data_IF_729331328727
#
_entry.id   IF_729331328727
#
_cell.length_a   1.000
_cell.length_b   1.000
_cell.length_c   1.000
_cell.angle_alpha   90.00
_cell.angle_beta   90.00
_cell.angle_gamma   90.00
#
_symmetry.space_group_name_H-M   'P 1'
#
loop_
_entity.id
_entity.type
_entity.pdbx_description
1 polymer ?
#
# COMPACT_ATOMS: atom_id res chain seq x y z
N UNK A 1 31.60 -12.17 -4.22
CA UNK A 1 30.14 -13.30 -4.31
C UNK A 1 29.64 -13.83 -5.12
N UNK A 2 29.93 -14.77 -5.80
CA UNK A 2 29.39 -15.06 -6.77
C UNK A 2 27.88 -15.49 -6.56
N UNK A 3 26.74 -15.57 -7.26
CA UNK A 3 25.19 -15.54 -7.07
C UNK A 3 25.01 -16.71 -7.24
N UNK A 4 24.15 -17.72 -7.12
CA UNK A 4 24.11 -19.30 -7.19
C UNK A 4 22.58 -19.28 -7.73
N UNK A 5 22.09 -19.04 -8.98
CA UNK A 5 21.12 -19.25 -9.69
C UNK A 5 20.14 -20.26 -9.67
N UNK A 6 20.70 -21.92 -8.72
CA UNK A 6 19.98 -23.03 -8.60
C UNK A 6 19.27 -22.65 -7.55
N UNK A 7 19.18 -21.48 -6.97
CA UNK A 7 17.91 -21.13 -5.55
C UNK A 7 16.48 -20.22 -6.17
N UNK A 8 16.70 -20.41 -7.55
CA UNK A 8 15.48 -19.64 -8.67
C UNK A 8 14.55 -20.72 -8.01
N UNK A 9 13.17 -20.79 -7.30
CA UNK A 9 12.07 -21.78 -7.65
C UNK A 9 11.47 -21.37 -9.08
N UNK A 10 11.57 -21.95 -9.82
CA UNK A 10 10.51 -21.90 -11.46
C UNK A 10 9.38 -22.19 -10.80
N UNK A 11 8.34 -21.43 -10.62
CA UNK A 11 7.10 -21.03 -10.63
C UNK A 11 6.67 -21.55 -12.05
N UNK A 12 6.13 -22.85 -11.80
CA UNK A 12 5.66 -23.28 -13.10
C UNK A 12 4.10 -22.96 -12.95
N UNK A 13 3.41 -22.46 -14.22
CA UNK A 13 2.29 -21.64 -14.59
C UNK A 13 1.04 -22.52 -14.21
N UNK A 14 0.43 -22.07 -13.13
CA UNK A 14 -1.16 -22.01 -13.27
C UNK A 14 -1.65 -20.50 -13.08
N UNK A 15 -2.42 -20.57 -14.48
CA UNK A 15 -2.79 -19.05 -14.88
C UNK A 15 -3.59 -19.01 -13.47
N UNK A 16 -2.80 -17.62 -12.90
CA UNK A 16 -4.07 -16.80 -11.93
C UNK A 16 -5.23 -15.82 -13.05
N UNK A 17 -6.46 -15.83 -12.66
CA UNK A 17 -6.89 -14.27 -13.67
C UNK A 17 -6.07 -13.54 -13.61
N UNK A 18 -6.44 -13.07 -15.00
CA UNK A 18 -5.54 -12.02 -15.52
C UNK A 18 -5.38 -10.74 -14.56
N UNK A 19 -4.41 -10.73 -13.62
CA UNK A 19 -3.78 -9.66 -12.99
C UNK A 19 -3.79 -8.49 -13.99
N UNK A 20 -3.99 -7.37 -14.10
CA UNK A 20 -3.37 -6.56 -14.62
C UNK A 20 -1.88 -6.16 -14.09
N UNK A 21 -1.64 -6.33 -15.32
CA UNK A 21 0.26 -6.21 -15.45
C UNK A 21 0.89 -4.91 -14.39
N UNK A 22 0.60 -5.44 -13.34
CA UNK A 22 1.12 -4.85 -12.18
C UNK A 22 2.34 -4.70 -11.56
N UNK A 23 3.39 -4.38 -12.31
CA UNK A 23 4.84 -4.24 -11.91
C UNK A 23 4.86 -4.28 -10.66
N UNK A 24 5.40 -5.61 -10.38
CA UNK A 24 6.28 -6.05 -8.74
C UNK A 24 7.08 -5.57 -8.85
N UNK A 25 7.58 -4.54 -7.50
CA UNK A 25 8.52 -4.19 -7.08
C UNK A 25 8.92 -4.13 -5.13
N UNK A 26 10.11 -4.53 -5.36
CA UNK A 26 10.81 -4.75 -4.03
C UNK A 26 11.34 -2.99 -3.90
N UNK A 27 11.28 -2.53 -2.39
CA UNK A 27 11.48 -0.83 -2.16
C UNK A 27 13.08 -1.52 -1.47
N UNK A 28 14.08 -0.85 -1.61
CA UNK A 28 15.26 -1.19 -1.10
C UNK A 28 16.21 0.52 -0.62
N UNK A 29 16.52 0.07 0.67
CA UNK A 29 17.59 1.16 1.17
C UNK A 29 18.65 1.31 -0.33
N UNK A 30 19.06 2.57 -0.54
CA UNK A 30 19.72 2.77 -1.83
C UNK A 30 21.24 2.79 -0.97
N UNK A 31 21.75 2.85 0.03
CA UNK A 31 22.59 2.58 0.55
C UNK A 31 23.47 1.63 1.00
N UNK A 32 22.09 0.50 1.36
CA UNK A 32 23.06 -0.67 1.98
C UNK A 32 22.08 -2.01 1.14
N UNK A 33 21.15 -1.70 0.63
CA UNK A 33 20.22 -2.60 -0.24
C UNK A 33 19.44 -3.37 0.54
N UNK A 34 19.37 -3.16 2.15
CA UNK A 34 18.01 -3.65 2.92
C UNK A 34 16.96 -3.33 2.65
N UNK A 35 15.85 -4.81 2.59
CA UNK A 35 14.30 -4.65 1.81
C UNK A 35 13.31 -3.69 2.96
N UNK A 36 13.01 -2.61 2.51
CA UNK A 36 12.44 -2.08 3.35
C UNK A 36 11.00 -2.04 3.24
N UNK A 37 10.15 -2.64 2.21
CA UNK A 37 8.91 -2.97 1.78
C UNK A 37 8.92 -3.95 0.06
N UNK A 38 7.60 -3.45 -0.25
CA UNK A 38 7.06 -3.73 -1.08
C UNK A 38 6.01 -3.37 -2.02
N UNK A 39 5.61 -3.28 -3.34
CA UNK A 39 4.55 -2.32 -4.18
C UNK A 39 3.17 -3.24 -3.55
N UNK A 40 3.10 -4.06 -2.60
CA UNK A 40 1.77 -4.46 -2.23
C UNK A 40 1.47 -3.29 -0.68
N UNK A 41 3.07 -3.12 -0.32
CA UNK A 41 2.77 -2.17 0.99
C UNK A 41 2.62 -0.50 0.30
N UNK A 42 2.80 -0.44 -0.97
CA UNK A 42 2.49 0.78 -1.17
C UNK A 42 0.99 1.40 -1.93
N UNK A 43 0.83 2.56 -1.50
CA UNK A 43 -0.82 3.00 -1.79
C UNK A 43 -0.25 4.64 -2.64
N UNK A 44 0.49 4.57 -2.79
CA UNK A 44 0.95 5.60 -3.96
C UNK A 44 2.41 7.09 -3.78
N UNK A 45 2.09 7.71 -3.98
CA UNK A 45 3.38 8.98 -3.20
C UNK A 45 2.41 10.17 -3.57
N UNK A 46 3.97 11.40 -3.06
CA UNK A 46 3.60 12.57 -2.75
C UNK A 46 4.54 13.82 -3.41
N UNK A 47 4.00 13.61 -4.10
CA UNK A 47 4.75 14.67 -5.46
C UNK A 47 5.68 15.70 -4.65
N UNK A 48 5.07 17.13 -3.58
CA UNK A 48 5.43 18.05 -3.33
C UNK A 48 6.67 17.35 -2.33
N UNK A 49 6.76 16.37 -1.48
CA UNK A 49 8.01 15.47 -0.58
C UNK A 49 8.70 14.83 -1.37
N UNK A 50 8.60 14.45 -2.73
CA UNK A 50 9.12 13.45 -3.31
C UNK A 50 9.29 12.15 -2.82
N UNK A 51 8.23 11.85 -2.07
CA UNK A 51 8.06 10.72 -0.99
C UNK A 51 7.15 9.09 -1.55
N UNK A 52 7.27 8.21 -1.60
CA UNK A 52 6.47 7.18 -1.64
C UNK A 52 5.42 7.09 -0.72
N UNK A 53 4.47 6.83 -0.07
CA UNK A 53 3.44 6.28 0.24
C UNK A 53 3.38 5.06 0.63
N UNK A 54 3.25 4.42 1.75
CA UNK A 54 2.99 3.10 2.52
C UNK A 54 2.70 3.08 3.65
N UNK A 55 1.42 2.60 3.15
CA UNK A 55 0.54 1.61 4.43
C UNK A 55 1.31 0.79 5.10
N UNK A 56 2.43 -0.36 4.48
CA UNK A 56 3.09 -1.23 5.31
C UNK A 56 4.48 -0.93 5.07
N UNK A 57 5.19 -1.30 5.70
CA UNK A 57 6.46 -1.84 5.64
C UNK A 57 7.43 -2.63 6.24
N UNK A 58 8.68 -3.14 5.98
CA UNK A 58 9.51 -4.10 6.89
C UNK A 58 9.89 -3.85 8.33
N UNK A 59 9.98 -4.49 9.16
CA UNK A 59 11.00 -3.99 10.18
C UNK A 59 12.11 -3.48 10.13
N UNK A 60 12.62 -3.66 9.00
CA UNK A 60 13.87 -3.05 9.03
C UNK A 60 13.59 -1.42 8.44
N UNK A 61 12.76 -0.56 9.20
CA UNK A 61 11.97 0.81 8.89
C UNK A 61 12.23 1.14 10.06
N UNK A 62 12.68 1.46 10.87
CA UNK A 62 12.73 2.03 12.26
C UNK A 62 12.24 3.23 12.47
N UNK A 63 11.15 3.59 13.02
CA UNK A 63 10.19 4.82 13.71
C UNK A 63 11.64 5.79 14.27
N UNK A 64 11.95 6.81 14.57
CA UNK A 64 12.53 7.62 15.16
C UNK A 64 11.45 7.97 16.72
N UNK A 65 12.40 7.84 17.89
CA UNK A 65 11.23 8.23 18.71
C UNK A 65 11.53 9.48 19.17
N UNK A 66 12.23 10.42 18.63
CA UNK A 66 11.84 11.89 18.73
C UNK A 66 11.29 12.33 17.61
N UNK A 67 10.53 13.14 18.20
CA UNK A 67 9.31 13.81 17.05
C UNK A 67 9.69 15.49 17.19
N UNK A 68 9.80 15.85 15.61
CA UNK A 68 10.30 17.13 14.92
C UNK A 68 8.86 17.47 14.50
N UNK A 69 9.12 18.88 14.78
CA UNK A 69 7.79 20.10 14.54
C UNK A 69 8.47 20.86 13.09
N UNK A 70 7.90 20.65 12.05
CA UNK A 70 8.32 21.47 10.73
C UNK A 70 7.62 22.37 11.30
N UNK A 71 8.36 23.42 10.56
CA UNK A 71 7.96 25.23 10.78
C UNK A 71 7.90 25.87 9.26
N UNK A 72 8.41 25.62 8.36
CA UNK A 72 7.95 25.97 7.22
C UNK A 72 8.27 25.13 5.42
N UNK A 73 7.80 25.25 4.78
CA UNK A 73 8.03 24.65 3.29
C UNK A 73 6.23 23.51 3.35
N UNK A 74 6.45 22.78 2.49
CA UNK A 74 5.35 21.80 2.46
C UNK A 74 4.53 21.01 3.86
N UNK A 75 5.64 21.26 4.42
CA UNK A 75 5.43 20.39 6.02
C UNK A 75 5.09 21.44 6.90
N UNK A 76 4.46 22.92 6.53
CA UNK A 76 4.28 23.68 7.47
C UNK A 76 3.31 22.89 8.76
N UNK A 77 3.84 22.96 9.85
CA UNK A 77 2.38 22.92 10.88
C UNK A 77 2.73 21.30 10.99
N UNK A 78 3.26 20.56 10.46
CA UNK A 78 3.18 19.05 10.68
C UNK A 78 4.16 18.61 11.87
N UNK A 79 3.60 17.81 12.67
CA UNK A 79 4.74 17.38 14.07
C UNK A 79 5.13 15.80 13.16
N UNK A 80 6.16 15.08 13.05
CA UNK A 80 6.56 13.99 12.45
C UNK A 80 7.57 13.28 13.13
N UNK A 81 8.53 11.99 12.96
CA UNK A 81 9.19 11.15 13.11
C UNK A 81 9.45 10.94 12.10
N UNK A 82 11.49 11.01 11.76
CA UNK A 82 12.43 10.36 11.01
C UNK A 82 12.24 8.56 11.04
N UNK A 83 12.26 8.16 9.84
CA UNK A 83 12.07 6.69 9.65
C UNK A 83 13.78 6.48 8.94
N UNK A 84 14.81 5.43 9.76
CA UNK A 84 15.73 4.95 9.66
C UNK A 84 15.90 3.67 9.29
N UNK A 85 16.49 3.09 7.96
CA UNK A 85 17.13 1.63 7.51
C UNK A 85 17.70 1.15 8.97
N UNK A 86 16.94 0.13 9.80
CA UNK A 86 18.29 -0.85 10.64
C UNK A 86 19.01 -1.27 10.04
N UNK A 87 19.54 -1.55 9.09
CA UNK A 87 21.05 -1.98 8.43
C UNK A 87 22.21 -0.90 8.31
N UNK A 88 21.70 0.60 7.88
CA UNK A 88 22.99 1.47 8.16
C UNK A 88 22.37 2.58 9.00
N UNK A 89 21.76 2.63 9.42
CA UNK A 89 20.87 3.84 10.29
C UNK A 89 20.86 4.87 9.42
N UNK A 90 20.87 4.95 7.77
CA UNK A 90 20.79 6.33 7.36
C UNK A 90 19.24 6.33 7.30
N UNK A 91 18.80 7.95 7.16
CA UNK A 91 17.78 8.09 6.98
C UNK A 91 16.90 7.80 5.64
N UNK A 92 15.74 7.22 5.60
CA UNK A 92 15.10 6.47 4.59
C UNK A 92 13.62 7.35 4.34
N UNK A 93 13.10 8.39 5.26
CA UNK A 93 12.21 8.72 5.31
C UNK A 93 11.58 9.36 6.64
N UNK A 94 9.80 9.25 6.62
CA UNK A 94 9.61 9.90 7.67
C UNK A 94 8.24 9.66 7.90
N UNK A 95 7.14 9.68 9.24
CA UNK A 95 6.01 9.67 9.67
C UNK A 95 5.39 10.58 9.88
N UNK A 96 4.00 11.18 9.53
CA UNK A 96 3.44 12.51 10.17
C UNK A 96 2.78 12.01 10.80
N UNK A 97 3.24 12.35 12.44
CA UNK A 97 1.48 12.32 13.44
C UNK A 97 0.68 13.79 13.39
N UNK A 98 1.25 14.85 13.07
CA UNK A 98 0.29 15.78 13.14
C UNK A 98 0.46 16.41 11.48
N UNK A 99 -0.57 16.48 11.02
CA UNK A 99 -0.75 17.25 9.92
C UNK A 99 -2.03 18.16 9.11
N UNK A 100 -1.65 18.89 8.28
CA UNK A 100 -2.81 19.87 8.27
C UNK A 100 -3.53 19.83 7.24
N UNK A 101 -5.01 19.72 6.50
CA UNK A 101 -6.14 19.71 5.81
C UNK A 101 -4.98 18.58 4.68
N UNK A 102 -3.90 19.53 3.82
CA UNK A 102 -3.94 19.26 2.69
C UNK A 102 -2.95 18.21 2.68
N UNK A 103 -2.13 17.69 3.55
CA UNK A 103 -0.97 16.43 4.40
C UNK A 103 -2.41 15.22 5.38
N UNK A 104 -3.15 15.59 5.71
CA UNK A 104 -3.95 14.79 6.72
C UNK A 104 -4.17 13.00 5.99
N UNK A 105 -4.23 13.48 4.45
CA UNK A 105 -4.42 11.52 3.96
C UNK A 105 -3.29 11.02 4.18
N UNK A 106 -2.48 11.69 4.36
CA UNK A 106 -0.87 10.22 4.52
C UNK A 106 -0.50 10.43 5.77
N UNK A 107 -1.11 10.89 6.82
CA UNK A 107 -1.03 10.64 8.35
C UNK A 107 -1.06 9.56 8.82
N UNK A 108 0.09 9.15 9.84
CA UNK A 108 0.40 7.59 9.87
C UNK A 108 0.95 6.80 8.96
N UNK A 109 1.13 7.23 7.61
CA UNK A 109 1.66 6.70 6.82
C UNK A 109 3.09 6.53 6.43
N UNK A 110 3.62 5.48 6.12
CA UNK A 110 5.34 5.84 6.15
C UNK A 110 6.12 6.36 5.09
N UNK A 111 5.97 7.28 4.88
CA UNK A 111 6.24 8.49 3.25
C UNK A 111 8.59 8.12 3.40
N UNK A 112 8.48 7.48 2.27
CA UNK A 112 10.05 6.80 1.87
C UNK A 112 10.09 7.78 1.27
N UNK A 113 11.79 8.50 1.00
CA UNK A 113 12.22 9.17 0.61
C UNK A 113 12.65 8.71 -0.83
N UNK A 114 12.43 9.01 -2.03
CA UNK A 114 12.26 8.52 -3.35
C UNK A 114 13.94 8.46 -3.83
N UNK A 115 14.56 9.36 -3.15
CA UNK A 115 15.70 9.55 -3.35
C UNK A 115 17.10 8.60 -2.68
N UNK A 116 16.30 8.24 -1.50
CA UNK A 116 17.29 6.93 -0.79
C UNK A 116 16.43 5.60 -1.05
N UNK A 117 16.02 5.63 -2.06
CA UNK A 117 15.06 4.20 -2.30
C UNK A 117 15.78 3.24 -3.32
N UNK A 118 16.05 2.24 -3.79
CA UNK A 118 16.11 1.81 -5.05
C UNK A 118 14.94 0.23 -5.27
N UNK A 119 14.59 0.66 -6.55
CA UNK A 119 13.50 -0.71 -6.61
C UNK A 119 14.04 -1.75 -7.60
N UNK A 120 13.45 -3.23 -6.78
CA UNK A 120 13.91 -4.24 -7.73
C UNK A 120 12.93 -4.72 -8.20
N UNK A 121 12.80 -4.54 -9.17
CA UNK A 121 11.56 -4.93 -10.32
C UNK A 121 11.85 -6.18 -10.71
N UNK A 122 10.70 -7.01 -10.15
CA UNK A 122 10.92 -8.59 -10.67
C UNK A 122 11.20 -9.15 -11.59
N UNK A 123 10.07 -8.50 -12.61
CA UNK A 123 9.48 -8.91 -13.88
C UNK A 123 10.82 -8.60 -14.97
N UNK A 124 11.86 -7.78 -14.54
CA UNK A 124 13.28 -7.39 -15.70
C UNK A 124 14.14 -7.33 -14.89
N UNK A 125 14.46 -8.36 -13.31
CA UNK A 125 15.36 -8.83 -12.63
C UNK A 125 16.29 -7.84 -12.64
N UNK A 126 16.03 -6.20 -12.54
CA UNK A 126 16.71 -5.22 -12.57
C UNK A 126 16.19 -4.71 -11.55
N UNK A 127 17.50 -3.37 -10.83
CA UNK A 127 17.52 -2.41 -9.84
C UNK A 127 17.71 -1.20 -10.68
N UNK A 128 16.49 0.01 -10.20
CA UNK A 128 16.38 1.06 -10.74
C UNK A 128 16.36 1.86 -9.57
N UNK A 129 16.27 3.38 -9.80
CA UNK A 129 16.20 4.26 -8.74
C UNK A 129 14.90 4.27 -8.88
N UNK A 130 14.11 4.81 -7.73
CA UNK A 130 12.63 5.40 -7.17
C UNK A 130 12.04 5.87 -8.27
N UNK A 131 13.31 7.39 -8.06
CA UNK A 131 12.94 8.17 -9.25
C UNK A 131 12.71 8.33 -10.43
N UNK A 132 12.80 6.60 -10.87
CA UNK A 132 12.31 6.49 -12.50
C UNK A 132 11.12 5.91 -12.60
N UNK A 133 10.43 5.30 -11.24
CA UNK A 133 9.13 4.55 -11.22
C UNK A 133 8.32 6.11 -10.81
N UNK A 134 6.47 5.61 -11.54
CA UNK A 134 6.01 6.06 -10.60
C UNK A 134 4.53 5.24 -9.23
N UNK A 135 4.10 5.33 -8.84
CA UNK A 135 3.73 4.98 -8.04
C UNK A 135 1.97 5.76 -7.87
N UNK A 136 1.44 5.47 -8.90
CA UNK A 136 0.02 5.85 -8.90
C UNK A 136 -0.79 5.47 -7.73
N UNK A 137 -1.46 6.49 -7.09
CA UNK A 137 -2.60 6.46 -6.24
C UNK A 137 -3.73 5.91 -6.49
N UNK A 138 -3.88 4.24 -6.11
CA UNK A 138 -5.14 3.60 -7.14
C UNK A 138 -6.17 4.05 -6.47
N UNK A 139 -7.03 4.62 -8.00
CA UNK A 139 -7.93 5.50 -7.77
C UNK A 139 -9.24 4.11 -6.35
N UNK A 140 -9.03 4.88 -5.44
CA UNK A 140 -10.12 4.57 -4.19
C UNK A 140 -11.89 4.58 -4.84
N UNK A 141 -11.84 5.40 -5.30
CA UNK A 141 -13.63 5.69 -5.31
C UNK A 141 -14.03 4.92 -6.40
N UNK A 142 -13.76 4.24 -7.30
CA UNK A 142 -13.95 3.23 -8.28
C UNK A 142 -13.76 1.94 -7.85
N UNK A 143 -12.94 1.65 -6.48
CA UNK A 143 -13.22 0.16 -6.08
C UNK A 143 -14.12 0.35 -5.10
N UNK A 144 -14.61 1.71 -4.32
CA UNK A 144 -15.73 1.74 -3.74
C UNK A 144 -16.72 1.75 -3.93
N UNK A 145 -17.15 2.34 -5.70
CA UNK A 145 -18.29 2.44 -6.55
C UNK A 145 -18.65 0.79 -6.54
N UNK A 146 -17.74 0.10 -6.86
CA UNK A 146 -17.54 -1.34 -7.16
C UNK A 146 -18.05 -2.36 -5.89
N UNK A 147 -17.66 -1.97 -4.61
CA UNK A 147 -17.99 -2.24 -3.43
C UNK A 147 -19.24 -1.80 -2.86
N UNK A 148 -19.65 -0.96 -3.20
CA UNK A 148 -20.66 -0.59 -3.34
C UNK A 148 -21.91 -1.11 -3.77
N UNK A 149 -21.88 -1.75 -5.26
CA UNK A 149 -22.71 -2.25 -6.23
C UNK A 149 -23.09 -3.66 -5.59
N UNK A 150 -21.70 -4.12 -5.03
CA UNK A 150 -21.88 -5.63 -4.56
C UNK A 150 -22.80 -5.81 -3.50
N UNK A 151 -22.71 -4.77 -2.54
CA UNK A 151 -23.62 -4.67 -1.11
C UNK A 151 -25.11 -4.64 -1.68
N UNK A 152 -25.48 -3.38 -2.69
CA UNK A 152 -26.30 -3.23 -3.06
C UNK A 152 -27.44 -4.55 -3.47
N UNK A 153 -26.91 -5.56 -4.41
CA UNK A 153 -26.87 -6.70 -5.03
C UNK A 153 -27.07 -7.63 -3.46
N UNK A 154 -26.24 -7.97 -2.66
CA UNK A 154 -26.19 -8.92 -1.61
C UNK A 154 -27.93 -8.34 -0.82
N UNK A 155 -28.26 -7.04 -0.37
CA UNK A 155 -29.37 -6.71 0.26
C UNK A 155 -30.35 -7.18 -0.16
N UNK A 156 -30.72 -6.74 -2.06
CA UNK A 156 -31.64 -6.88 -2.65
C UNK A 156 -31.91 -8.58 -2.68
N UNK A 157 -31.14 -9.39 -3.09
CA UNK A 157 -31.26 -10.92 -2.70
C UNK A 157 -31.55 -11.38 -1.35
N UNK A 158 -31.07 -10.59 -0.30
CA UNK A 158 -31.51 -10.80 1.14
C UNK A 158 -32.89 -10.40 1.22
N UNK A 159 -33.42 -9.47 0.78
CA UNK A 159 -34.54 -8.81 0.43
C UNK A 159 -35.76 -9.88 0.12
N UNK A 160 -35.29 -10.33 -1.05
CA UNK A 160 -36.07 -11.69 -1.60
C UNK A 160 -36.18 -12.82 -1.34
N UNK A 161 -35.70 -13.38 -0.61
CA UNK A 161 -35.73 -14.48 0.48
C UNK A 161 -36.05 -14.13 1.32
N UNK A 162 -36.27 -12.91 2.31
CA UNK A 162 -36.96 -12.85 3.89
C UNK A 162 -38.28 -12.52 2.98
N UNK A 163 -38.87 -12.27 2.11
CA UNK A 163 -39.84 -12.37 0.93
C UNK A 163 -40.46 -13.62 1.37
N UNK A 164 -39.90 -14.61 0.53
CA UNK A 164 -40.27 -16.06 0.15
C UNK A 164 -40.26 -16.63 1.53
N UNK A 165 -39.51 -16.51 2.73
CA UNK A 165 -39.60 -16.96 4.03
C UNK A 165 -41.07 -16.68 4.87
N UNK A 166 -41.16 -15.63 4.38
CA UNK A 166 -42.42 -14.85 5.26
C UNK A 166 -43.54 -15.21 4.32
N UNK A 167 -43.54 -15.33 2.67
CA UNK A 167 -44.84 -16.04 2.35
C UNK A 167 -44.67 -17.69 2.24
N UNK A 168 -43.87 -18.28 2.61
CA UNK A 168 -44.08 -19.83 3.08
C UNK A 168 -44.36 -19.88 4.42
N UNK A 169 -44.32 -19.16 5.37
CA UNK A 169 -44.75 -19.43 6.68
C UNK A 169 -46.16 -18.84 6.43
N UNK A 170 -46.82 -18.07 6.16
CA UNK A 170 -47.85 -17.95 5.85
C UNK A 170 -48.97 -18.98 4.94
N UNK A 171 -48.22 -19.62 4.09
CA UNK A 171 -48.96 -21.38 3.36
C UNK A 171 -48.84 -22.37 4.21
N UNK A 172 -47.67 -22.24 5.01
CA UNK A 172 -47.81 -23.43 6.37
C UNK A 172 -49.04 -23.25 7.54
N UNK A 173 -49.61 -21.81 7.71
CA UNK A 173 -50.45 -21.81 8.49
C UNK A 173 -52.14 -21.86 8.25
N UNK A 174 -52.54 -22.04 6.47
CA UNK A 174 -53.21 -21.68 6.14
C UNK A 174 -53.69 -23.62 5.49
N UNK A 175 -52.93 -24.12 6.37
CA UNK A 175 -53.21 -25.42 6.03
C UNK A 175 -53.34 -26.46 7.19
N UNK A 176 -53.46 -25.89 8.25
CA UNK A 176 -53.67 -26.38 9.66
C UNK A 176 -55.11 -26.69 10.33
#
# INVERSE_FOLDING_TARGET
MEFDDSLLIQRSGAAAPEAEDTQRVTLHCQQCHTVLGDSLGVCGEIQCMDSIVCIRVTDDVVVSDAMESAHKGEMANCIYSSLKCRGCCCAVGKVLHSAPPGLAAVRSMFLLYRANISCYVLNHSSMVKASTLTFDMKPLRENMKKVRQQFEVQLDQMSLIKRRLVDGSVTSELLK
#
